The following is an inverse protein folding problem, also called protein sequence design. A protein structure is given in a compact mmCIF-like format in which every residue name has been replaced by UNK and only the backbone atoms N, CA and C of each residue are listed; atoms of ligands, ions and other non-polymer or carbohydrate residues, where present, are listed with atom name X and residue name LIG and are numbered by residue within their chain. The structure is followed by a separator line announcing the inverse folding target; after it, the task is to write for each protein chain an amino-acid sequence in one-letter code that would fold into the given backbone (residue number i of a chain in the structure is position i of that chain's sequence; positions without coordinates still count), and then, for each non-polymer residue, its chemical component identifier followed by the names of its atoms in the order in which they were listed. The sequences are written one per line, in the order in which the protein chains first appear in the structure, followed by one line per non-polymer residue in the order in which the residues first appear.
data_IF_940822797435
#
_entry.id   IF_940822797435
#
_cell.length_a   1.000
_cell.length_b   1.000
_cell.length_c   1.000
_cell.angle_alpha   90.00
_cell.angle_beta   90.00
_cell.angle_gamma   90.00
#
_symmetry.space_group_name_H-M   'P 1'
#
loop_
_entity.id
_entity.type
_entity.pdbx_description
1 polymer ?
#
# COMPACT_ATOMS: atom_id res chain seq x y z
N UNK A 1 -22.14 -2.05 0.12
CA UNK A 1 -21.66 -2.72 1.67
C UNK A 1 -21.70 -3.68 2.30
N UNK A 2 -20.42 -4.37 2.64
CA UNK A 2 -20.35 -6.08 3.58
C UNK A 2 -19.78 -5.45 5.34
N UNK A 3 -19.98 -6.14 5.58
CA UNK A 3 -19.46 -5.86 6.76
C UNK A 3 -18.07 -6.73 7.30
N UNK A 4 -17.15 -5.81 7.31
CA UNK A 4 -15.54 -6.20 7.77
C UNK A 4 -15.20 -5.73 9.18
N UNK A 5 -14.42 -6.47 9.38
CA UNK A 5 -14.33 -6.71 11.23
C UNK A 5 -12.63 -6.70 11.06
N UNK A 6 -12.02 -5.22 11.98
CA UNK A 6 -10.94 -5.34 12.41
C UNK A 6 -10.56 -5.42 13.80
N UNK A 7 -9.95 -6.69 14.53
CA UNK A 7 -9.93 -7.56 15.54
C UNK A 7 -9.25 -6.10 16.15
N UNK A 8 -9.36 -5.77 17.80
CA UNK A 8 -8.63 -4.88 18.39
C UNK A 8 -8.26 -5.71 19.76
N UNK A 9 -6.83 -5.33 19.95
CA UNK A 9 -6.09 -5.96 21.18
C UNK A 9 -5.30 -5.11 22.03
N UNK A 10 -4.79 -5.40 23.30
CA UNK A 10 -3.25 -4.93 23.75
C UNK A 10 -3.99 -2.99 23.90
N UNK A 11 -2.99 -2.32 24.42
CA UNK A 11 -3.46 -0.72 24.46
C UNK A 11 -3.06 -0.19 23.34
N UNK A 12 -4.01 0.41 23.16
CA UNK A 12 -4.42 1.40 22.35
C UNK A 12 -3.68 3.10 22.62
N UNK A 13 -2.98 3.56 22.09
CA UNK A 13 -3.04 5.10 22.38
C UNK A 13 -3.39 5.62 21.03
N UNK A 14 -4.15 7.19 21.62
CA UNK A 14 -4.56 7.85 20.66
C UNK A 14 -4.64 7.83 19.33
N UNK A 15 -2.85 7.89 18.99
CA UNK A 15 -2.25 8.25 18.09
C UNK A 15 -2.43 6.64 17.38
N UNK A 16 -1.99 5.76 17.59
CA UNK A 16 -2.43 4.44 16.95
C UNK A 16 -3.86 4.34 16.23
N UNK A 17 -4.71 5.06 16.67
CA UNK A 17 -6.50 5.01 15.81
C UNK A 17 -6.09 6.38 14.58
N UNK A 18 -5.49 7.36 14.74
CA UNK A 18 -4.88 7.89 13.78
C UNK A 18 -3.96 7.43 12.36
N UNK A 19 -2.95 6.77 13.00
CA UNK A 19 -2.53 5.97 12.23
C UNK A 19 -3.12 4.96 11.50
N UNK A 20 -4.29 3.89 11.47
CA UNK A 20 -4.98 3.12 11.69
C UNK A 20 -6.08 3.57 10.23
N UNK A 21 -6.46 4.61 11.01
CA UNK A 21 -7.28 5.77 9.63
C UNK A 21 -7.08 6.01 8.59
N UNK A 22 -5.96 6.78 9.29
CA UNK A 22 -4.87 7.65 7.64
C UNK A 22 -4.43 6.54 7.25
N UNK A 23 -3.60 5.60 7.27
CA UNK A 23 -3.23 3.87 6.26
C UNK A 23 -3.89 3.58 5.97
N UNK A 24 -5.24 3.01 6.55
CA UNK A 24 -6.11 2.35 6.29
C UNK A 24 -6.80 3.10 4.81
N UNK A 25 -7.32 4.23 4.88
CA UNK A 25 -7.89 5.27 4.06
C UNK A 25 -6.97 4.93 2.90
N UNK A 26 -5.67 5.28 2.84
CA UNK A 26 -4.97 5.45 2.13
C UNK A 26 -4.75 4.07 0.87
N UNK A 27 -4.31 3.13 1.78
CA UNK A 27 -4.33 1.55 0.82
C UNK A 27 -5.51 1.39 0.48
N UNK A 28 -7.18 1.64 1.13
CA UNK A 28 -8.13 1.67 0.55
C UNK A 28 -8.08 2.00 -0.62
N UNK A 29 -8.11 3.48 -0.64
CA UNK A 29 -8.38 4.26 -2.08
C UNK A 29 -7.55 3.59 -3.22
N UNK A 30 -6.03 3.47 -2.79
CA UNK A 30 -5.18 2.75 -3.63
C UNK A 30 -5.74 1.62 -4.38
N UNK A 31 -5.95 0.80 -3.49
CA UNK A 31 -6.61 -0.45 -3.90
C UNK A 31 -8.27 -0.37 -5.25
N UNK A 32 -9.15 0.41 -4.54
CA UNK A 32 -10.60 0.87 -5.10
C UNK A 32 -9.81 1.65 -6.25
N UNK A 33 -8.94 2.10 -7.00
CA UNK A 33 -8.24 2.64 -7.94
C UNK A 33 -7.46 1.88 -9.09
N UNK A 34 -6.60 0.79 -8.64
CA UNK A 34 -6.41 -0.27 -8.73
C UNK A 34 -7.90 -1.24 -9.94
N UNK A 35 -8.66 -1.28 -9.17
CA UNK A 35 -9.67 -2.61 -9.46
C UNK A 35 -10.76 -1.37 -11.06
N UNK A 36 -10.45 0.07 -10.47
CA UNK A 36 -11.74 0.74 -11.53
C UNK A 36 -10.66 1.60 -12.64
N UNK A 37 -9.27 1.26 -12.89
CA UNK A 37 -8.41 1.47 -14.08
C UNK A 37 -8.57 2.72 -14.27
N UNK A 38 -8.35 4.06 -12.83
CA UNK A 38 -8.27 5.01 -13.07
C UNK A 38 -7.20 5.75 -13.84
N UNK A 39 -7.58 6.35 -15.04
CA UNK A 39 -6.68 6.93 -15.96
C UNK A 39 -6.25 8.31 -15.09
N UNK A 40 -5.16 8.81 -15.23
CA UNK A 40 -4.18 9.90 -14.99
C UNK A 40 -3.15 9.87 -14.10
N UNK A 41 -2.93 8.83 -13.41
CA UNK A 41 -1.90 8.94 -12.74
C UNK A 41 -0.42 8.62 -13.25
N UNK A 42 -0.64 8.06 -14.19
CA UNK A 42 0.82 7.94 -15.06
C UNK A 42 1.14 9.15 -15.98
N UNK A 43 0.38 10.42 -15.63
CA UNK A 43 0.12 11.64 -15.98
C UNK A 43 0.40 12.58 -15.42
N UNK A 44 1.29 12.15 -14.12
CA UNK A 44 1.37 12.82 -12.81
C UNK A 44 2.33 13.29 -12.49
N UNK A 45 3.26 14.35 -12.77
CA UNK A 45 4.64 14.82 -11.91
C UNK A 45 4.98 14.05 -10.89
N UNK A 46 5.33 13.23 -10.74
CA UNK A 46 6.05 11.92 -9.77
C UNK A 46 7.34 12.58 -9.32
N UNK A 47 7.48 13.47 -9.16
CA UNK A 47 9.08 14.56 -8.61
C UNK A 47 9.04 14.60 -7.33
N UNK A 48 8.04 13.77 -6.23
CA UNK A 48 8.84 14.07 -5.08
C UNK A 48 7.28 14.15 -3.84
N UNK A 49 7.84 14.28 -2.75
CA UNK A 49 6.88 13.98 -1.60
C UNK A 49 4.92 14.24 -1.88
N UNK A 50 5.19 15.57 -2.29
CA UNK A 50 3.72 16.41 -3.00
C UNK A 50 3.01 15.27 -3.74
N UNK A 51 3.90 15.06 -5.06
CA UNK A 51 3.23 14.08 -5.44
C UNK A 51 2.59 12.81 -5.08
N UNK A 52 3.39 12.17 -3.75
CA UNK A 52 2.59 11.07 -3.47
C UNK A 52 1.12 11.12 -2.74
N UNK A 53 1.57 12.91 -2.07
CA UNK A 53 -0.19 13.01 -1.71
C UNK A 53 -1.24 13.58 -2.54
N UNK A 54 -0.56 13.53 -3.45
CA UNK A 54 -2.03 14.34 -4.36
C UNK A 54 -2.26 12.85 -4.63
N UNK A 55 -1.53 11.66 -5.17
CA UNK A 55 -1.94 10.28 -5.48
C UNK A 55 -2.74 9.75 -4.75
N UNK A 56 -2.69 9.86 -3.16
CA UNK A 56 -3.52 8.99 -2.60
C UNK A 56 -4.85 9.57 -2.51
N UNK A 57 -4.50 11.55 -2.50
CA UNK A 57 -5.73 12.30 -2.18
C UNK A 57 -6.81 11.58 -3.42
N UNK A 58 -5.73 12.26 -4.49
CA UNK A 58 -7.11 11.23 -5.76
C UNK A 58 -7.51 10.16 -5.41
N UNK A 59 -6.75 9.37 -5.21
CA UNK A 59 -7.48 8.01 -5.15
C UNK A 59 -8.35 7.63 -4.61
N UNK A 60 -8.36 8.14 -2.99
CA UNK A 60 -9.75 8.69 -2.11
C UNK A 60 -10.70 9.15 -2.60
N UNK A 61 -10.61 10.53 -2.98
CA UNK A 61 -11.66 11.11 -3.68
C UNK A 61 -12.23 10.47 -5.22
N UNK A 62 -11.46 9.35 -5.99
CA UNK A 62 -12.00 9.30 -6.86
C UNK A 62 -12.82 7.45 -6.28
N UNK A 63 -12.86 7.22 -4.73
CA UNK A 63 -13.66 6.64 -4.65
C UNK A 63 -15.08 6.97 -4.45
N UNK A 64 -15.83 6.50 -4.71
CA UNK A 64 -17.64 7.45 -4.65
C UNK A 64 -18.08 7.03 -2.96
N UNK A 65 -18.39 8.28 -2.90
CA UNK A 65 -18.85 8.64 -1.19
C UNK A 65 -19.60 7.18 -0.69
N UNK A 66 -20.62 6.63 -1.07
CA UNK A 66 -21.41 5.45 -0.79
C UNK A 66 -20.60 4.17 -0.94
N UNK A 67 -19.45 4.21 -1.72
CA UNK A 67 -18.27 2.75 -1.62
C UNK A 67 -17.38 3.31 -0.68
N UNK A 68 -16.84 4.09 -0.11
CA UNK A 68 -16.20 4.75 1.04
C UNK A 68 -16.55 3.88 2.42
N UNK A 69 -15.48 3.37 3.22
CA UNK A 69 -15.83 2.80 4.18
C UNK A 69 -15.90 3.15 5.44
N UNK A 70 -16.96 3.05 6.25
CA UNK A 70 -17.51 3.86 7.43
C UNK A 70 -17.80 2.90 8.34
N UNK A 71 -17.02 3.60 9.31
CA UNK A 71 -17.54 2.65 11.02
C UNK A 71 -18.42 2.82 11.04
N UNK A 72 -19.06 1.56 11.55
CA UNK A 72 -20.42 1.04 12.31
C UNK A 72 -20.54 0.97 13.72
N UNK A 73 -19.91 0.55 14.19
CA UNK A 73 -19.44 0.42 15.47
C UNK A 73 -17.77 -0.15 16.15
N UNK A 74 -17.89 0.54 17.21
CA UNK A 74 -16.22 0.17 18.28
C UNK A 74 -16.54 -0.70 19.18
N UNK A 75 -15.97 -1.18 19.40
CA UNK A 75 -16.06 -1.95 20.85
C UNK A 75 -14.23 -2.28 21.17
N UNK A 76 -14.71 -1.07 22.53
CA UNK A 76 -12.84 -1.31 23.10
C UNK A 76 -12.44 -1.68 24.41
N UNK A 77 -12.42 -2.66 24.47
CA UNK A 77 -12.15 -3.62 25.61
C UNK A 77 -11.38 -4.97 25.28
N UNK A 78 -10.22 -5.53 25.97
CA UNK A 78 -9.73 -6.32 24.96
C UNK A 78 -10.66 -7.84 25.26
N UNK A 79 -11.01 -8.27 24.28
CA UNK A 79 -11.01 -8.46 23.07
C UNK A 79 -11.68 -7.38 22.46
N UNK A 80 -11.70 -6.44 21.67
CA UNK A 80 -11.97 -5.33 20.90
C UNK A 80 -12.44 -5.37 19.42
N UNK A 81 -12.77 -4.80 19.08
CA UNK A 81 -13.19 -4.53 17.86
C UNK A 81 -13.38 -3.43 16.63
N UNK A 82 -13.24 -2.99 16.07
CA UNK A 82 -13.68 -2.13 14.32
C UNK A 82 -14.57 -2.74 13.77
N UNK A 83 -16.21 -2.65 13.77
CA UNK A 83 -16.75 -2.89 12.63
C UNK A 83 -16.85 -1.89 11.36
N UNK A 84 -16.26 -1.74 10.18
CA UNK A 84 -16.52 -0.98 9.13
C UNK A 84 -17.85 -1.59 8.23
N UNK A 85 -18.57 -0.97 7.53
CA UNK A 85 -19.15 -0.95 6.02
C UNK A 85 -18.29 -0.49 5.17
N UNK A 86 -17.51 -1.57 4.37
CA UNK A 86 -16.79 -1.43 3.52
C UNK A 86 -17.26 -2.44 1.91
N UNK A 87 -15.88 -2.42 0.96
CA UNK A 87 -16.22 -2.95 0.25
C UNK A 87 -14.87 -4.44 0.51
N UNK A 88 -15.53 -5.54 0.72
CA UNK A 88 -15.00 -6.54 2.02
C UNK A 88 -13.59 -7.06 0.46
N UNK A 89 -13.47 -7.37 -0.93
CA UNK A 89 -12.47 -7.41 -1.73
C UNK A 89 -11.42 -6.77 -1.32
N UNK A 90 -11.56 -5.14 -1.30
CA UNK A 90 -10.77 -4.21 -1.06
C UNK A 90 -10.31 -4.29 0.59
N UNK A 91 -10.77 -4.90 1.22
CA UNK A 91 -10.48 -4.39 2.64
C UNK A 91 -9.58 -5.97 2.87
N UNK A 92 -10.07 -6.93 2.23
CA UNK A 92 -8.80 -8.81 2.24
C UNK A 92 -7.63 -7.98 1.71
N UNK A 93 -7.81 -7.30 0.26
CA UNK A 93 -6.63 -7.28 -0.33
C UNK A 93 -5.53 -6.42 0.72
N UNK A 94 -6.26 -5.44 1.44
CA UNK A 94 -5.32 -4.92 2.43
C UNK A 94 -4.72 -5.78 3.41
N UNK A 95 -5.38 -6.47 4.15
CA UNK A 95 -5.26 -7.72 4.82
C UNK A 95 -4.52 -8.60 4.60
N UNK A 96 -4.40 -8.91 3.26
CA UNK A 96 -3.12 -10.09 2.82
C UNK A 96 -1.96 -9.00 2.48
N UNK A 97 -2.02 -7.85 2.24
CA UNK A 97 -0.74 -7.26 1.90
C UNK A 97 -0.33 -7.21 3.29
N UNK A 98 -0.79 -6.65 4.02
CA UNK A 98 -0.42 -6.77 5.61
C UNK A 98 0.42 -7.70 6.36
N UNK A 99 -0.23 -9.11 5.84
CA UNK A 99 0.17 -10.88 6.39
C UNK A 99 1.14 -11.04 5.90
N UNK A 100 1.55 -10.36 4.14
CA UNK A 100 2.58 -11.02 4.10
C UNK A 100 3.61 -10.46 3.97
N UNK A 101 3.80 -8.63 4.07
CA UNK A 101 4.87 -8.04 4.85
C UNK A 101 5.25 -8.10 5.98
N UNK A 102 3.88 -8.57 6.90
CA UNK A 102 4.15 -8.86 8.35
C UNK A 102 4.75 -10.19 8.98
N UNK A 103 4.99 -11.20 8.24
CA UNK A 103 5.69 -12.41 7.96
C UNK A 103 7.01 -12.19 7.87
N UNK A 104 7.27 -11.56 7.10
CA UNK A 104 8.77 -11.16 6.67
C UNK A 104 9.48 -9.64 6.72
N UNK A 105 8.83 -8.38 7.58
CA UNK A 105 8.67 -7.25 8.00
C UNK A 105 10.13 -6.99 7.77
N UNK A 106 11.32 -7.59 8.41
CA UNK A 106 12.97 -7.57 8.22
C UNK A 106 13.04 -7.76 7.23
N UNK A 107 12.64 -8.24 6.09
CA UNK A 107 13.54 -8.56 4.33
C UNK A 107 13.06 -7.68 3.72
N UNK A 108 11.51 -7.32 4.31
CA UNK A 108 10.82 -6.17 3.55
C UNK A 108 11.45 -5.01 3.58
N UNK A 109 11.69 -4.56 5.00
CA UNK A 109 12.38 -3.35 4.94
C UNK A 109 13.87 -3.05 4.67
N UNK A 110 14.68 -4.66 4.77
CA UNK A 110 16.01 -4.43 3.86
C UNK A 110 15.72 -4.16 2.42
N UNK A 111 14.69 -4.77 2.03
CA UNK A 111 14.62 -4.34 0.08
C UNK A 111 14.08 -2.95 0.20
N UNK A 112 13.04 -2.64 0.80
CA UNK A 112 12.72 -1.24 0.76
C UNK A 112 13.68 -0.05 1.25
N UNK A 113 14.66 -0.33 2.17
CA UNK A 113 15.88 0.80 2.15
C UNK A 113 16.95 0.50 1.01
N UNK A 114 17.41 -0.93 0.74
CA UNK A 114 18.06 -0.83 -0.84
C UNK A 114 18.10 -0.14 -1.37
N UNK A 115 16.30 -0.61 -1.85
CA UNK A 115 15.68 0.07 -3.33
C UNK A 115 15.88 1.56 -2.95
N UNK A 116 15.50 2.37 -1.93
CA UNK A 116 15.50 3.60 -1.58
C UNK A 116 16.80 4.06 -2.13
N UNK A 117 17.54 3.71 -1.41
CA UNK A 117 19.17 4.01 -1.23
C UNK A 117 19.22 4.61 -2.90
N UNK A 118 19.42 2.76 -3.17
CA UNK A 118 19.81 2.81 -4.59
C UNK A 118 19.13 4.50 -5.39
N UNK A 119 17.42 4.41 -5.56
CA UNK A 119 17.39 5.55 -5.83
C UNK A 119 17.30 6.89 -5.80
N UNK A 120 17.69 7.43 -4.14
CA UNK A 120 18.34 8.57 -3.79
C UNK A 120 19.63 8.90 -4.48
N UNK A 121 20.78 7.96 -4.50
CA UNK A 121 22.29 8.22 -4.83
C UNK A 121 22.25 8.80 -6.48
N UNK A 122 21.09 8.27 -7.32
CA UNK A 122 20.94 8.09 -8.91
C UNK A 122 19.97 9.60 -9.00
N UNK A 123 19.08 9.85 -8.36
CA UNK A 123 18.67 11.34 -7.84
C UNK A 123 19.93 12.14 -8.11
N UNK A 124 20.52 12.26 -7.03
CA UNK A 124 21.77 13.07 -6.58
C UNK A 124 22.58 13.19 -7.98
N UNK A 125 23.29 11.77 -8.80
CA UNK A 125 23.92 11.44 -9.60
C UNK A 125 23.26 12.64 -11.24
N UNK A 126 22.18 12.67 -11.30
CA UNK A 126 21.40 13.72 -11.85
C UNK A 126 21.60 15.09 -12.17
N UNK A 127 21.49 15.24 -11.00
CA UNK A 127 22.16 16.77 -10.21
C UNK A 127 23.03 16.93 -10.85
N UNK A 128 24.07 15.93 -10.77
CA UNK A 128 25.51 16.49 -10.96
C UNK A 128 26.33 16.42 -12.02
N UNK A 129 25.75 15.94 -13.21
CA UNK A 129 26.44 15.98 -14.82
C UNK A 129 25.65 15.31 -15.50
N UNK A 130 25.90 15.68 -16.70
CA UNK A 130 24.35 15.85 -18.00
C UNK A 130 25.22 14.46 -18.58
N UNK A 131 26.99 14.64 -18.83
CA UNK A 131 27.67 13.83 -19.77
C UNK A 131 27.79 12.65 -19.63
N UNK A 132 27.61 11.89 -18.13
CA UNK A 132 26.97 9.99 -17.46
C UNK A 132 25.79 9.79 -18.11
N UNK A 133 25.14 10.80 -18.79
CA UNK A 133 23.65 10.65 -18.69
C UNK A 133 23.34 9.21 -19.79
N UNK A 134 23.90 8.86 -20.95
CA UNK A 134 23.82 7.61 -21.97
C UNK A 134 24.04 6.59 -21.72
N UNK A 135 25.30 6.23 -21.11
CA UNK A 135 25.85 5.31 -20.52
C UNK A 135 25.11 4.63 -19.27
N UNK A 136 24.58 5.46 -18.32
CA UNK A 136 23.69 4.82 -17.37
C UNK A 136 22.25 4.23 -17.59
N UNK A 137 21.67 4.55 -19.14
CA UNK A 137 20.17 4.69 -19.14
C UNK A 137 20.02 3.15 -18.96
N UNK A 138 20.41 2.22 -19.85
CA UNK A 138 20.15 0.81 -20.02
C UNK A 138 20.08 0.16 -18.60
N UNK A 139 21.55 0.23 -18.12
CA UNK A 139 21.21 0.11 -16.01
C UNK A 139 20.79 0.02 -15.20
N UNK A 140 20.01 1.97 -15.19
CA UNK A 140 18.79 2.17 -14.99
C UNK A 140 17.95 1.62 -14.91
N UNK A 141 17.54 1.29 -16.25
CA UNK A 141 15.73 0.33 -16.72
C UNK A 141 16.18 -1.03 -15.95
N UNK A 142 17.34 -1.29 -16.28
CA UNK A 142 17.67 -2.99 -15.19
C UNK A 142 17.05 -3.35 -13.61
N UNK A 143 17.79 -1.74 -13.16
CA UNK A 143 17.72 -1.51 -11.90
C UNK A 143 16.52 -1.31 -11.22
N UNK A 144 15.93 -0.38 -12.01
CA UNK A 144 14.55 -0.21 -11.47
C UNK A 144 13.21 -1.21 -11.93
N UNK A 145 13.34 -1.90 -13.16
CA UNK A 145 12.56 -3.38 -13.42
C UNK A 145 12.84 -4.47 -11.96
N UNK A 146 14.21 -4.55 -11.27
CA UNK A 146 14.85 -5.68 -10.69
C UNK A 146 14.50 -4.91 -9.30
N UNK A 147 13.61 -3.57 -8.90
CA UNK A 147 13.50 -3.11 -7.68
C UNK A 147 11.85 -3.29 -7.61
N UNK A 148 11.19 -2.78 -9.00
CA UNK A 148 9.57 -3.04 -8.83
C UNK A 148 9.24 -4.80 -8.71
N UNK A 149 10.46 -5.48 -8.82
CA UNK A 149 9.81 -6.86 -8.91
C UNK A 149 10.68 -7.21 -7.76
N UNK A 150 11.35 -7.18 -7.24
CA UNK A 150 11.56 -7.35 -5.69
C UNK A 150 10.70 -6.84 -5.13
N UNK A 151 9.99 -5.28 -4.68
CA UNK A 151 8.93 -4.72 -3.83
C UNK A 151 7.70 -5.45 -4.23
N UNK A 152 7.14 -6.51 -5.46
CA UNK A 152 6.24 -6.61 -6.13
C UNK A 152 5.83 -7.98 -5.08
N UNK A 153 7.48 -8.97 -4.85
CA UNK A 153 7.10 -10.25 -4.40
C UNK A 153 7.46 -9.80 -2.77
N UNK A 154 7.98 -8.71 -2.35
CA UNK A 154 7.77 -8.59 -1.16
C UNK A 154 6.28 -8.70 -0.33
N UNK A 155 5.31 -7.78 -1.56
CA UNK A 155 4.21 -7.39 -1.31
C UNK A 155 3.75 -8.39 -1.17
N UNK A 156 3.85 -9.97 -2.09
CA UNK A 156 3.18 -10.32 -2.19
C UNK A 156 1.78 -9.99 -3.49
N UNK A 157 2.25 -9.24 -4.37
CA UNK A 157 0.97 -8.64 -5.41
C UNK A 157 0.63 -10.17 -6.25
N UNK A 158 -0.39 -10.10 -6.45
CA UNK A 158 -1.08 -10.91 -7.73
C UNK A 158 -1.10 -10.54 -8.60
N UNK A 159 -1.44 -11.41 -9.74
CA UNK A 159 -1.02 -11.38 -10.75
C UNK A 159 -1.98 -10.25 -11.63
N UNK A 160 -3.33 -9.90 -11.15
CA UNK A 160 -4.15 -9.27 -11.65
C UNK A 160 -3.69 -7.87 -10.81
N UNK A 161 -3.41 -7.92 -9.72
CA UNK A 161 -2.75 -6.24 -9.29
C UNK A 161 -1.29 -6.04 -9.73
N UNK A 162 -0.25 -6.73 -10.02
CA UNK A 162 0.44 -6.46 -11.04
C UNK A 162 0.41 -6.19 -12.07
N UNK A 163 -0.93 -6.64 -12.88
CA UNK A 163 -1.23 -5.93 -14.41
C UNK A 163 -2.16 -4.66 -14.23
N UNK A 164 -2.90 -4.60 -13.34
CA UNK A 164 -3.49 -3.37 -12.52
C UNK A 164 -2.34 -2.06 -12.41
N UNK A 165 -1.28 -1.97 -11.87
CA UNK A 165 -0.12 -1.36 -11.64
C UNK A 165 0.34 -1.33 -12.75
N UNK A 166 0.80 -2.02 -14.05
CA UNK A 166 1.32 -1.34 -15.05
C UNK A 166 0.00 -0.56 -15.59
N UNK A 167 -1.08 -0.98 -15.45
CA UNK A 167 -1.92 0.05 -16.40
C UNK A 167 -1.66 1.58 -15.74
N UNK A 168 -1.98 1.23 -14.34
CA UNK A 168 -2.20 2.82 -13.44
C UNK A 168 -0.85 3.39 -13.41
N UNK A 169 0.47 2.84 -13.92
CA UNK A 169 1.39 4.19 -13.77
C UNK A 169 1.64 3.67 -15.72
N UNK A 170 0.90 3.38 -16.29
CA UNK A 170 0.82 3.66 -17.73
C UNK A 170 2.27 3.13 -18.63
N UNK A 171 2.44 1.86 -17.60
CA UNK A 171 3.91 0.76 -18.36
C UNK A 171 4.87 1.41 -17.74
N UNK A 172 4.67 2.75 -16.91
CA UNK A 172 6.04 3.56 -16.68
C UNK A 172 6.52 2.55 -15.19
N UNK A 173 7.76 2.11 -15.27
CA UNK A 173 8.26 1.09 -13.89
C UNK A 173 9.08 1.97 -13.51
N UNK A 174 8.93 3.20 -13.84
CA UNK A 174 9.87 4.33 -12.32
C UNK A 174 8.61 4.71 -11.72
N UNK A 175 7.45 5.27 -12.57
CA UNK A 175 6.51 5.40 -11.72
C UNK A 175 5.82 4.17 -11.29
N UNK A 176 6.21 2.83 -11.24
CA UNK A 176 5.22 1.63 -10.76
C UNK A 176 6.19 1.66 -9.64
N UNK A 177 7.65 1.86 -9.31
CA UNK A 177 8.42 1.91 -8.35
C UNK A 177 8.15 3.01 -6.99
N UNK A 178 8.03 4.09 -7.79
CA UNK A 178 7.22 4.88 -7.22
C UNK A 178 6.56 5.43 -5.82
N UNK A 179 4.92 4.23 -7.14
CA UNK A 179 3.80 3.85 -6.42
C UNK A 179 4.04 2.74 -5.24
N UNK A 180 4.73 1.74 -5.43
CA UNK A 180 5.41 0.44 -4.58
C UNK A 180 5.80 1.25 -3.37
N UNK A 181 6.63 1.92 -3.25
CA UNK A 181 7.60 2.60 -2.54
C UNK A 181 6.43 3.37 -1.29
N UNK A 182 5.71 4.25 -2.22
CA UNK A 182 4.79 5.27 -1.39
C UNK A 182 3.77 4.32 -0.93
N UNK A 183 3.27 3.17 -1.50
CA UNK A 183 2.41 1.84 -0.64
C UNK A 183 3.27 1.58 0.35
N UNK A 184 4.59 1.06 -0.03
CA UNK A 184 5.07 0.30 1.04
C UNK A 184 4.90 1.02 3.07
N UNK A 185 5.52 2.39 2.19
CA UNK A 185 5.67 3.20 3.57
C UNK A 185 4.31 3.73 4.53
N UNK A 186 2.78 3.32 3.87
CA UNK A 186 2.04 3.37 4.31
C UNK A 186 1.30 2.37 5.18
N UNK A 187 1.74 1.19 4.15
CA UNK A 187 1.51 -0.57 4.93
C UNK A 187 2.63 -0.79 6.34
N UNK A 188 3.80 -0.39 6.35
CA UNK A 188 4.32 -0.26 7.72
C UNK A 188 3.70 0.14 8.76
N UNK A 189 3.02 1.06 9.00
CA UNK A 189 3.11 0.96 10.14
C UNK A 189 1.57 0.25 10.84
N UNK A 190 0.46 -0.47 9.30
CA UNK A 190 -0.53 -1.29 9.63
C UNK A 190 0.31 -2.61 10.23
N UNK A 191 1.71 -3.03 9.00
CA UNK A 191 2.30 -4.14 9.73
C UNK A 191 2.41 -3.94 11.13
N UNK A 192 3.00 -3.07 11.75
CA UNK A 192 3.59 -2.49 12.52
C UNK A 192 2.26 -2.66 13.63
N UNK A 193 1.33 -2.42 13.47
CA UNK A 193 -0.24 -2.47 14.13
C UNK A 193 -0.53 -3.97 14.44
N UNK A 194 -0.50 -4.29 13.47
CA UNK A 194 -0.70 -6.10 13.34
C UNK A 194 0.29 -7.27 14.39
N UNK A 195 1.84 -6.70 14.19
CA UNK A 195 2.48 -7.54 14.68
C UNK A 195 2.93 -7.17 16.25
N UNK A 196 2.34 -5.87 16.92
CA UNK A 196 2.53 -5.87 18.14
C UNK A 196 0.74 -6.11 19.07
N UNK A 197 0.67 -7.01 17.86
CA UNK A 197 -0.68 -7.91 18.38
C UNK A 197 -1.77 -6.64 18.86
N UNK A 198 -1.81 -5.44 18.14
CA UNK A 198 -3.09 -4.04 18.49
C UNK A 198 -4.17 -4.59 17.63
N UNK A 199 -3.43 -4.25 16.73
CA UNK A 199 -4.44 -5.30 15.66
C UNK A 199 -4.62 -6.44 14.19
N UNK A 200 -5.60 -6.90 14.48
CA UNK A 200 -5.64 -8.36 13.05
C UNK A 200 -7.17 -7.76 12.28
N UNK A 201 -6.11 -7.38 10.88
CA UNK A 201 -6.56 -7.13 9.72
C UNK A 201 -7.39 -8.68 8.78
N UNK A 202 -6.86 -9.57 9.63
CA UNK A 202 -7.55 -11.21 9.18
C UNK A 202 -8.46 -11.95 9.13
N UNK A 203 -8.67 -11.38 10.60
CA UNK A 203 -9.79 -12.08 11.31
C UNK A 203 -11.14 -11.68 10.80
N UNK A 204 -11.86 -11.17 9.99
CA UNK A 204 -12.98 -11.12 9.65
C UNK A 204 -12.81 -12.21 8.02
N UNK A 205 -12.06 -12.58 7.68
CA UNK A 205 -11.89 -13.53 6.23
C UNK A 205 -12.08 -15.17 6.69
N UNK A 206 -11.26 -15.29 8.04
CA UNK A 206 -11.71 -16.60 8.92
C UNK A 206 -12.77 -17.12 9.18
N UNK A 207 -13.81 -15.68 9.62
CA UNK A 207 -14.87 -15.99 10.25
C UNK A 207 -16.22 -15.91 9.28
N UNK A 208 -16.43 -15.14 7.76
CA UNK A 208 -16.67 -15.85 6.38
C UNK A 208 -16.79 -16.86 5.44
N UNK A 209 -15.18 -17.83 6.00
CA UNK A 209 -15.10 -18.71 5.28
C UNK A 209 -15.93 -19.88 6.06
N UNK A 210 -15.56 -19.61 7.53
CA UNK A 210 -16.46 -20.39 8.27
C UNK A 210 -17.93 -20.57 8.62
N UNK A 211 -18.79 -19.50 7.90
CA UNK A 211 -19.99 -18.99 7.82
C UNK A 211 -20.77 -19.93 6.32
N UNK A 212 -19.72 -20.66 5.06
CA UNK A 212 -19.80 -20.72 3.92
C UNK A 212 -19.88 -22.14 3.82
N UNK A 213 -19.80 -22.93 4.75
CA UNK A 213 -19.64 -24.79 5.02
C UNK A 213 -20.69 -24.85 5.90
#
# INVERSE_FOLDING_TARGET
MEKVIIELDNRWELADFAVLTKEYLQLYGFFYGLKGGSRGYSTMPWEGGHSVVNFFRGAYSATPPDLRPVVKKIQYASPGFIELSALIDISWQIAELVTAVGGSILAANKVYDQVMRTYRQREWAKLKSEKLRIQNQIKEIELVSDAVKSLESVMALSEEQRKNLVQLSGADELVQLKILLAVYRRLSPLVELQNSGKANFSAGKNKNLKASD
#
